data_IF_988738114166
#
_entry.id   IF_988738114166
#
_cell.length_a   1.000
_cell.length_b   1.000
_cell.length_c   1.000
_cell.angle_alpha   90.00
_cell.angle_beta   90.00
_cell.angle_gamma   90.00
#
_symmetry.space_group_name_H-M   'P 1'
#
loop_
_entity.id
_entity.type
_entity.pdbx_description
1 polymer ?
#
# COMPACT_ATOMS: atom_id res chain seq x y z
N UNK A 1 17.71 9.52 -21.71
CA UNK A 1 17.82 11.01 -21.99
C UNK A 1 17.56 11.93 -20.79
N UNK A 2 19.02 12.60 -20.33
CA UNK A 2 18.71 13.16 -18.94
C UNK A 2 18.04 14.86 -19.23
N UNK A 3 17.10 15.44 -18.49
CA UNK A 3 16.99 16.56 -18.80
C UNK A 3 17.32 17.58 -17.40
N UNK A 4 18.21 18.21 -17.80
CA UNK A 4 18.54 19.67 -16.76
C UNK A 4 18.17 20.43 -16.95
N UNK A 5 18.48 21.38 -15.49
CA UNK A 5 17.18 22.65 -15.25
C UNK A 5 18.05 23.72 -16.22
N UNK A 6 19.36 23.84 -17.30
CA UNK A 6 19.54 24.64 -18.13
C UNK A 6 18.69 24.39 -19.17
N UNK A 7 18.66 23.49 -19.73
CA UNK A 7 17.67 23.13 -20.97
C UNK A 7 16.38 23.58 -20.69
N UNK A 8 15.20 23.37 -19.36
CA UNK A 8 14.38 23.67 -19.31
C UNK A 8 14.05 25.70 -19.65
N UNK A 9 15.29 26.34 -18.89
CA UNK A 9 15.66 27.83 -18.85
C UNK A 9 15.55 28.08 -20.19
N UNK A 10 15.80 27.61 -21.12
CA UNK A 10 16.39 27.87 -22.57
C UNK A 10 14.30 27.82 -22.99
N UNK A 11 13.47 27.00 -22.63
CA UNK A 11 12.41 26.28 -23.26
C UNK A 11 11.06 27.67 -22.80
N UNK A 12 10.32 27.62 -23.59
CA UNK A 12 8.66 28.28 -23.13
C UNK A 12 8.05 27.35 -23.06
N UNK A 13 7.88 26.77 -21.89
CA UNK A 13 6.71 25.62 -21.68
C UNK A 13 4.99 25.95 -21.41
N UNK A 14 4.46 25.01 -22.19
CA UNK A 14 3.17 25.51 -22.58
C UNK A 14 2.02 24.44 -21.83
N UNK A 15 2.66 23.39 -21.20
CA UNK A 15 1.84 22.83 -20.32
C UNK A 15 1.45 23.98 -19.03
N UNK A 16 0.29 23.41 -18.89
CA UNK A 16 -0.36 24.37 -17.36
C UNK A 16 -0.21 23.71 -16.30
N UNK A 17 -0.09 22.20 -16.62
CA UNK A 17 0.36 21.57 -15.37
C UNK A 17 1.06 20.20 -15.77
N UNK A 18 2.07 19.79 -14.56
CA UNK A 18 3.10 18.95 -14.83
C UNK A 18 2.98 18.18 -13.40
N UNK A 19 2.99 17.10 -13.65
CA UNK A 19 2.95 16.14 -12.42
C UNK A 19 4.47 15.38 -12.84
N UNK A 20 5.19 15.18 -11.71
CA UNK A 20 6.32 14.26 -12.54
C UNK A 20 6.71 13.27 -11.06
N UNK A 21 6.12 12.32 -11.67
CA UNK A 21 6.49 10.77 -11.76
C UNK A 21 7.79 10.44 -11.27
N UNK A 22 8.73 10.89 -10.77
CA UNK A 22 10.30 10.87 -10.41
C UNK A 22 11.02 11.04 -9.18
N UNK A 23 11.82 10.62 -8.24
CA UNK A 23 12.58 10.94 -7.65
C UNK A 23 13.00 12.27 -7.35
N UNK A 24 13.39 13.26 -6.52
CA UNK A 24 13.93 14.28 -6.37
C UNK A 24 13.92 15.54 -7.59
N UNK A 25 13.04 15.59 -7.85
CA UNK A 25 12.37 16.61 -9.54
C UNK A 25 11.71 18.09 -8.82
N UNK A 26 10.99 17.52 -7.80
CA UNK A 26 10.70 18.96 -6.61
C UNK A 26 11.41 18.75 -5.38
N UNK A 27 12.71 18.81 -5.27
CA UNK A 27 13.70 18.90 -4.15
C UNK A 27 14.09 20.49 -3.86
N UNK A 28 12.91 21.02 -3.48
CA UNK A 28 12.39 22.31 -2.87
C UNK A 28 13.75 22.81 -1.84
N UNK A 29 14.57 21.92 -1.68
CA UNK A 29 15.36 22.33 -0.19
C UNK A 29 16.74 23.21 -0.87
N UNK A 30 17.04 22.29 -2.26
CA UNK A 30 17.91 22.82 -3.17
C UNK A 30 17.35 23.85 -4.08
N UNK A 31 18.56 24.80 -4.00
CA UNK A 31 18.03 26.43 -4.90
C UNK A 31 18.42 26.18 -6.56
N UNK A 32 18.36 25.14 -7.05
CA UNK A 32 17.83 24.71 -8.21
C UNK A 32 17.25 23.18 -8.23
N UNK A 33 16.43 22.97 -8.98
CA UNK A 33 15.35 21.89 -9.13
C UNK A 33 14.25 21.78 -10.37
N UNK A 34 14.08 20.55 -11.04
CA UNK A 34 13.25 20.44 -12.17
C UNK A 34 12.12 21.15 -11.83
N UNK A 35 11.14 21.18 -11.04
CA UNK A 35 9.25 21.67 -10.80
C UNK A 35 9.81 23.27 -10.83
N UNK A 36 11.03 23.45 -9.94
CA UNK A 36 10.96 24.88 -9.92
C UNK A 36 11.57 25.76 -11.41
N UNK A 37 12.14 25.18 -12.29
CA UNK A 37 12.46 25.16 -13.76
C UNK A 37 11.33 25.23 -14.69
N UNK A 38 10.22 24.82 -14.39
CA UNK A 38 9.18 24.68 -15.10
C UNK A 38 8.10 25.78 -15.09
N UNK A 39 8.44 26.46 -13.72
CA UNK A 39 6.98 26.79 -12.86
C UNK A 39 7.99 28.28 -12.88
N UNK A 40 8.69 28.91 -12.95
CA UNK A 40 9.44 29.88 -12.81
C UNK A 40 9.92 30.56 -13.78
N UNK A 41 10.11 29.90 -14.64
CA UNK A 41 10.57 30.52 -16.38
C UNK A 41 9.55 30.60 -17.33
N UNK A 42 9.61 31.24 -18.29
CA UNK A 42 8.74 31.97 -19.70
C UNK A 42 7.81 30.41 -19.44
N UNK A 43 6.79 31.06 -20.03
CA UNK A 43 5.61 30.10 -20.53
C UNK A 43 4.19 29.73 -19.84
N UNK A 44 3.52 29.52 -19.52
CA UNK A 44 2.53 28.88 -18.81
C UNK A 44 1.98 27.94 -18.21
N UNK A 45 2.67 27.44 -17.74
CA UNK A 45 2.77 26.67 -16.82
C UNK A 45 2.24 27.44 -15.14
N UNK A 46 1.30 26.88 -14.84
CA UNK A 46 0.22 27.18 -13.83
C UNK A 46 0.77 26.28 -12.09
N UNK A 47 0.76 25.51 -12.07
CA UNK A 47 1.46 24.45 -11.12
C UNK A 47 1.48 23.35 -12.10
N UNK A 48 2.95 22.67 -10.72
CA UNK A 48 3.57 21.61 -10.71
C UNK A 48 3.63 21.01 -9.48
N UNK A 49 3.81 19.22 -9.97
CA UNK A 49 3.75 18.18 -8.66
C UNK A 49 5.20 17.22 -8.61
N UNK A 50 5.11 17.52 -7.93
CA UNK A 50 6.80 16.44 -7.92
C UNK A 50 7.43 15.84 -6.51
N UNK A 51 8.31 15.37 -6.33
CA UNK A 51 9.02 14.98 -5.27
C UNK A 51 10.34 15.67 -4.76
N UNK A 52 10.35 15.55 -3.63
CA UNK A 52 11.75 16.10 -2.85
C UNK A 52 12.69 15.00 -2.43
N UNK A 53 11.91 14.16 -1.66
CA UNK A 53 13.08 12.75 -1.77
C UNK A 53 12.48 11.47 -2.80
N UNK A 54 13.44 11.09 -2.22
CA UNK A 54 13.11 9.67 -3.13
C UNK A 54 11.95 8.82 -2.63
N UNK A 55 10.77 8.71 -3.70
CA UNK A 55 9.41 7.85 -3.89
C UNK A 55 9.81 6.25 -3.19
N UNK A 56 8.57 6.48 -2.55
CA UNK A 56 8.41 4.75 -2.20
C UNK A 56 7.82 4.24 -3.94
N UNK A 57 8.30 3.05 -3.68
CA UNK A 57 8.54 2.49 -5.11
C UNK A 57 6.82 2.15 -5.30
N UNK A 58 6.12 1.85 -6.45
CA UNK A 58 4.86 1.33 -6.88
C UNK A 58 3.50 2.25 -6.36
N UNK A 59 3.52 3.38 -5.94
CA UNK A 59 2.22 3.97 -5.89
C UNK A 59 1.81 3.76 -6.91
N UNK A 60 0.32 4.97 -6.86
CA UNK A 60 -0.52 4.97 -7.96
C UNK A 60 -0.62 6.43 -8.04
N UNK A 61 0.38 7.04 -8.55
CA UNK A 61 0.62 8.83 -8.32
C UNK A 61 -0.47 9.46 -9.42
N UNK A 62 -0.84 8.93 -10.33
CA UNK A 62 -2.23 9.39 -11.32
C UNK A 62 -3.74 8.86 -10.94
N UNK A 63 -3.88 8.51 -9.49
CA UNK A 63 -5.02 7.95 -8.66
C UNK A 63 -6.20 9.12 -9.10
N UNK A 64 -7.34 9.06 -9.88
CA UNK A 64 -8.28 10.39 -10.27
C UNK A 64 -7.87 10.95 -11.30
N UNK A 65 -6.70 10.83 -11.88
CA UNK A 65 -6.25 12.12 -12.65
C UNK A 65 -7.28 12.38 -14.19
N UNK A 66 -8.00 11.73 -14.44
CA UNK A 66 -9.16 11.98 -15.02
C UNK A 66 -10.41 12.58 -14.61
N UNK A 67 -10.09 13.13 -13.55
CA UNK A 67 -11.29 13.91 -12.84
C UNK A 67 -10.83 15.45 -13.34
N UNK A 68 -9.36 15.77 -13.83
CA UNK A 68 -9.16 16.82 -14.40
C UNK A 68 -9.89 17.14 -15.25
N UNK A 69 -10.36 16.37 -16.42
CA UNK A 69 -10.99 16.19 -17.13
C UNK A 69 -12.40 16.97 -17.10
N UNK A 70 -12.82 16.63 -15.81
CA UNK A 70 -13.99 17.37 -15.34
C UNK A 70 -13.84 18.26 -15.06
N UNK A 71 -12.91 18.95 -14.77
CA UNK A 71 -12.35 20.42 -13.92
C UNK A 71 -12.17 20.30 -12.26
N UNK A 72 -11.95 19.23 -12.44
CA UNK A 72 -11.17 19.06 -10.69
C UNK A 72 -10.09 20.00 -10.50
N UNK A 73 -10.45 20.89 -9.52
CA UNK A 73 -8.76 21.80 -9.27
C UNK A 73 -7.56 21.18 -8.57
N UNK A 74 -6.69 21.59 -9.16
CA UNK A 74 -4.74 21.06 -8.93
C UNK A 74 -5.15 20.57 -7.59
N UNK A 75 -4.97 21.57 -6.80
CA UNK A 75 -5.34 21.29 -5.57
C UNK A 75 -6.20 20.64 -4.59
N UNK A 76 -7.29 19.97 -5.14
CA UNK A 76 -8.00 19.01 -4.56
C UNK A 76 -8.13 17.29 -5.18
N UNK A 77 -7.34 17.34 -6.53
CA UNK A 77 -6.72 16.48 -6.92
C UNK A 77 -5.49 16.02 -5.86
N UNK A 78 -4.53 16.82 -5.72
CA UNK A 78 -3.32 16.75 -4.99
C UNK A 78 -4.20 16.22 -3.07
N UNK A 79 -5.07 16.17 -2.83
CA UNK A 79 -5.71 16.20 -1.76
C UNK A 79 -5.66 14.69 -1.37
N UNK A 80 -5.91 14.05 -2.76
CA UNK A 80 -6.27 12.61 -2.23
C UNK A 80 -4.44 11.63 -3.38
N UNK A 81 -3.69 12.61 -3.99
CA UNK A 81 -2.97 11.80 -4.46
C UNK A 81 -1.48 12.44 -3.47
N UNK A 82 -1.45 12.82 -2.40
CA UNK A 82 -0.23 13.51 -1.79
C UNK A 82 0.26 12.60 -0.81
N UNK A 83 1.76 12.45 -0.27
CA UNK A 83 2.41 11.59 0.19
C UNK A 83 3.64 12.21 1.05
N UNK A 84 4.06 11.94 2.00
CA UNK A 84 4.91 13.24 2.18
C UNK A 84 6.12 13.63 2.02
N UNK A 85 6.62 13.16 0.34
CA UNK A 85 7.62 13.28 -0.50
C UNK A 85 7.29 13.73 -1.41
N UNK A 86 6.04 14.21 -1.80
CA UNK A 86 5.44 14.89 -2.79
C UNK A 86 4.71 16.32 -2.68
N UNK A 87 4.77 17.23 -3.33
CA UNK A 87 3.93 18.41 -2.92
C UNK A 87 3.88 19.39 -3.94
N UNK A 88 2.95 20.08 -4.04
CA UNK A 88 2.65 21.09 -5.33
C UNK A 88 2.65 22.52 -5.00
N UNK A 89 3.35 22.72 -6.04
CA UNK A 89 3.62 24.24 -6.16
C UNK A 89 3.34 24.86 -7.35
N UNK A 90 3.00 26.42 -7.26
CA UNK A 90 1.76 27.14 -8.24
C UNK A 90 0.55 27.19 -7.48
N UNK A 91 -0.38 27.55 -8.50
CA UNK A 91 -1.80 27.81 -7.80
C UNK A 91 -2.47 26.45 -8.07
N UNK A 92 -2.79 26.03 -6.81
CA UNK A 92 -3.90 24.93 -6.71
C UNK A 92 -5.36 25.49 -7.05
N UNK A 93 -6.11 25.99 -7.31
CA UNK A 93 -7.13 26.63 -7.56
C UNK A 93 -7.13 26.87 -9.39
N UNK A 94 -5.93 26.42 -10.00
CA UNK A 94 -6.33 25.93 -11.36
C UNK A 94 -7.04 24.68 -11.45
N UNK A 95 -7.82 24.96 -12.86
CA UNK A 95 -8.50 23.49 -12.97
C UNK A 95 -8.70 24.04 -14.49
N UNK A 96 -8.74 22.96 -15.59
CA UNK A 96 -9.38 22.72 -16.71
C UNK A 96 -10.97 22.52 -17.36
N UNK A 97 -10.92 23.45 -17.91
CA UNK A 97 -12.41 23.08 -18.28
C UNK A 97 -12.97 22.32 -18.81
N UNK A 98 -13.91 21.66 -18.37
CA UNK A 98 -14.81 20.18 -18.14
C UNK A 98 -15.12 19.85 -19.30
N UNK A 99 -14.97 19.03 -19.84
CA UNK A 99 -14.85 18.57 -20.97
C UNK A 99 -15.35 17.06 -20.98
N UNK A 100 -15.34 16.39 -19.97
CA UNK A 100 -15.47 15.14 -19.60
C UNK A 100 -17.05 14.37 -19.66
N UNK A 101 -18.01 15.54 -19.86
CA UNK A 101 -19.33 15.00 -20.05
C UNK A 101 -20.01 14.92 -18.59
N UNK A 102 -19.33 15.35 -17.71
CA UNK A 102 -19.85 15.47 -15.88
C UNK A 102 -21.00 16.39 -16.12
N UNK A 103 -22.20 16.56 -15.96
CA UNK A 103 -22.95 17.73 -15.55
C UNK A 103 -23.31 17.67 -14.14
N UNK A 104 -22.08 17.97 -14.03
CA UNK A 104 -21.94 18.72 -12.60
C UNK A 104 -20.15 19.12 -12.06
N UNK A 105 -20.17 20.23 -10.91
CA UNK A 105 -19.16 20.54 -10.51
C UNK A 105 -18.67 19.60 -9.48
N UNK A 106 -17.27 18.92 -9.99
CA UNK A 106 -16.78 17.77 -9.03
C UNK A 106 -16.18 18.46 -7.64
N UNK A 107 -16.21 19.58 -8.04
CA UNK A 107 -15.18 20.38 -6.47
C UNK A 107 -16.45 20.88 -5.88
N UNK A 108 -17.74 21.43 -5.84
CA UNK A 108 -18.50 21.64 -5.23
C UNK A 108 -19.54 19.90 -4.38
N UNK A 109 -19.47 18.88 -5.21
CA UNK A 109 -19.64 17.88 -5.23
C UNK A 109 -19.11 16.86 -4.17
N UNK A 110 -18.27 16.91 -3.86
CA UNK A 110 -17.08 16.88 -2.95
C UNK A 110 -16.87 17.06 -1.61
N UNK A 111 -17.86 19.06 -1.66
CA UNK A 111 -17.64 19.02 -0.33
C UNK A 111 -19.51 19.27 -0.11
N UNK A 112 -20.01 19.64 -0.96
CA UNK A 112 -21.84 19.70 -0.81
C UNK A 112 -22.20 18.45 -0.38
N UNK A 113 -21.64 17.32 -0.77
CA UNK A 113 -21.96 15.89 -0.95
C UNK A 113 -21.93 15.23 0.01
N UNK A 114 -20.78 15.55 0.62
CA UNK A 114 -19.87 14.34 1.97
C UNK A 114 -20.84 14.02 2.96
N UNK A 115 -20.60 12.46 3.17
CA UNK A 115 -21.50 11.46 3.69
C UNK A 115 -22.88 11.32 2.97
N UNK A 116 -23.15 11.93 1.72
CA UNK A 116 -24.10 11.82 1.70
C UNK A 116 -24.41 10.31 0.49
N UNK A 117 -24.67 9.40 0.95
CA UNK A 117 -24.88 7.89 0.50
C UNK A 117 -25.69 7.91 -1.06
N UNK A 118 -26.51 8.61 -0.69
CA UNK A 118 -27.41 8.36 -1.62
C UNK A 118 -27.40 9.07 -2.62
N UNK A 119 -26.30 10.13 -2.84
CA UNK A 119 -25.79 10.97 -4.26
C UNK A 119 -24.47 10.22 -4.50
N UNK A 120 -23.76 9.44 -3.64
CA UNK A 120 -22.33 8.90 -4.13
C UNK A 120 -22.52 7.36 -5.02
N UNK A 121 -24.03 6.60 -4.20
CA UNK A 121 -24.71 5.73 -4.85
C UNK A 121 -24.73 5.66 -6.11
N UNK A 122 -25.25 6.93 -6.71
CA UNK A 122 -25.60 7.45 -8.38
C UNK A 122 -24.26 7.64 -9.14
N UNK A 123 -23.13 7.89 -7.99
CA UNK A 123 -22.16 8.40 -9.03
C UNK A 123 -21.42 6.90 -9.37
N UNK A 124 -21.74 5.82 -9.17
CA UNK A 124 -21.30 4.70 -9.49
C UNK A 124 -21.98 3.78 -10.90
N UNK A 125 -22.63 4.99 -11.46
CA UNK A 125 -23.23 4.74 -13.18
C UNK A 125 -22.99 5.69 -13.53
N UNK A 126 -21.33 6.41 -12.99
CA UNK A 126 -21.04 7.70 -14.47
C UNK A 126 -20.34 6.83 -14.95
N UNK A 127 -20.39 7.23 -16.60
CA UNK A 127 -19.71 7.06 -17.37
C UNK A 127 -17.98 7.22 -17.41
N UNK A 128 -17.83 8.07 -16.53
CA UNK A 128 -16.00 7.92 -16.26
C UNK A 128 -15.43 7.22 -15.02
N UNK A 129 -14.65 6.17 -15.07
CA UNK A 129 -14.20 5.53 -14.56
C UNK A 129 -13.88 6.03 -13.13
N UNK A 130 -12.90 7.02 -13.34
CA UNK A 130 -12.32 8.14 -12.21
C UNK A 130 -13.97 8.75 -11.00
N UNK A 131 -15.05 8.63 -11.64
CA UNK A 131 -16.03 9.15 -10.79
C UNK A 131 -16.65 8.20 -10.49
N UNK A 132 -16.42 6.79 -11.11
CA UNK A 132 -16.72 5.92 -10.49
C UNK A 132 -15.69 5.35 -8.84
N UNK A 133 -14.42 5.75 -9.55
CA UNK A 133 -13.67 5.18 -8.49
C UNK A 133 -13.78 6.12 -6.96
N UNK A 134 -13.73 7.77 -7.37
CA UNK A 134 -14.27 8.64 -6.31
C UNK A 134 -15.68 8.49 -5.30
N UNK A 135 -16.74 8.02 -6.07
CA UNK A 135 -17.90 7.08 -5.60
C UNK A 135 -17.33 6.24 -4.86
N UNK A 136 -16.52 5.14 -4.79
CA UNK A 136 -16.15 4.09 -3.85
C UNK A 136 -15.47 4.94 -2.75
N UNK A 137 -14.42 5.94 -2.72
CA UNK A 137 -13.69 6.61 -1.67
C UNK A 137 -14.42 7.05 -0.93
N UNK A 138 -15.52 7.86 -1.25
CA UNK A 138 -16.64 9.30 -0.86
C UNK A 138 -17.60 7.84 -0.28
N UNK A 139 -18.33 6.89 -0.46
CA UNK A 139 -18.44 5.33 0.40
C UNK A 139 -18.20 5.02 1.44
N UNK A 140 -16.59 5.01 1.23
CA UNK A 140 -16.14 4.31 2.33
C UNK A 140 -16.08 5.38 3.15
N UNK A 141 -15.52 6.94 2.87
CA UNK A 141 -15.18 8.30 4.09
C UNK A 141 -17.06 8.37 4.81
N UNK A 142 -17.99 7.78 4.23
CA UNK A 142 -19.39 7.41 4.57
C UNK A 142 -19.75 6.58 5.57
N UNK A 143 -18.92 5.71 5.47
CA UNK A 143 -19.14 4.77 6.39
C UNK A 143 -20.10 3.86 6.00
N UNK A 144 -20.31 3.91 4.48
CA UNK A 144 -21.82 3.06 4.58
C UNK A 144 -21.31 1.88 4.77
N UNK A 145 -23.08 0.69 5.25
CA UNK A 145 -23.27 0.02 5.61
C UNK A 145 -22.82 -1.30 4.54
N UNK A 146 -23.01 -1.00 2.95
CA UNK A 146 -22.97 -2.24 2.11
C UNK A 146 -21.79 -2.17 1.85
N UNK A 147 -20.84 -1.52 1.97
CA UNK A 147 -19.45 -0.80 1.43
C UNK A 147 -18.15 -2.63 1.28
N UNK A 148 -18.38 -3.66 2.08
CA UNK A 148 -17.99 -4.48 1.65
C UNK A 148 -18.16 -4.87 0.25
N UNK A 149 -19.61 -5.22 0.53
CA UNK A 149 -20.15 -6.51 -0.80
C UNK A 149 -19.58 -5.39 -1.90
N UNK A 150 -20.37 -4.46 -2.08
CA UNK A 150 -19.99 -2.86 -2.84
C UNK A 150 -18.69 -3.23 -3.52
N UNK A 151 -17.46 -3.46 -2.33
CA UNK A 151 -16.16 -3.21 -3.46
C UNK A 151 -15.60 -4.25 -4.03
N UNK A 152 -16.20 -5.63 -3.41
CA UNK A 152 -16.05 -6.60 -4.17
C UNK A 152 -16.96 -7.22 -5.08
N UNK A 153 -17.79 -6.63 -5.13
CA UNK A 153 -18.78 -6.45 -6.80
C UNK A 153 -17.87 -5.72 -7.64
N UNK A 154 -17.39 -4.40 -7.61
CA UNK A 154 -17.07 -3.62 -8.13
C UNK A 154 -15.49 -4.02 -8.46
N UNK A 155 -14.55 -4.66 -7.62
CA UNK A 155 -13.76 -5.16 -7.89
C UNK A 155 -13.86 -6.53 -9.58
N UNK A 156 -15.07 -7.55 -8.78
CA UNK A 156 -15.24 -8.45 -10.20
C UNK A 156 -16.14 -8.20 -11.43
N UNK A 157 -16.78 -7.30 -11.07
CA UNK A 157 -17.77 -6.57 -12.34
C UNK A 157 -16.89 -5.61 -13.22
N UNK A 158 -16.33 -4.91 -12.73
CA UNK A 158 -15.72 -3.57 -13.60
C UNK A 158 -14.46 -4.14 -14.34
N UNK A 159 -14.48 -3.37 -15.88
CA UNK A 159 -13.68 -3.57 -17.02
C UNK A 159 -12.22 -1.98 -16.88
N UNK A 160 -13.02 -0.93 -15.58
CA UNK A 160 -11.92 -0.20 -15.59
C UNK A 160 -10.95 -0.24 -14.27
N UNK A 161 -9.41 -0.35 -14.58
CA UNK A 161 -8.96 -1.18 -13.68
C UNK A 161 -8.76 0.15 -12.34
N UNK A 162 -9.09 1.33 -12.76
CA UNK A 162 -9.03 2.04 -11.29
C UNK A 162 -10.10 2.28 -10.81
N UNK A 163 -11.38 1.38 -11.20
CA UNK A 163 -12.41 1.06 -10.26
C UNK A 163 -12.10 0.09 -9.41
N UNK A 164 -11.42 -1.16 -10.10
CA UNK A 164 -11.10 -2.52 -9.56
C UNK A 164 -9.57 -2.19 -8.75
N UNK A 165 -8.54 -1.19 -8.83
CA UNK A 165 -7.95 -0.95 -7.88
C UNK A 165 -8.65 0.09 -6.79
N UNK A 166 -8.88 0.60 -7.18
CA UNK A 166 -9.70 1.70 -5.91
C UNK A 166 -10.14 0.32 -4.92
N UNK A 167 -11.17 -0.35 -5.55
CA UNK A 167 -11.97 -1.26 -4.63
C UNK A 167 -11.60 -2.23 -3.72
N UNK A 168 -9.98 -2.91 -4.59
CA UNK A 168 -8.96 -3.94 -3.74
C UNK A 168 -8.15 -2.68 -2.94
N UNK A 169 -8.10 -1.77 -2.97
CA UNK A 169 -7.51 -0.75 -1.65
C UNK A 169 -8.21 -0.72 -0.42
N UNK A 170 -9.26 0.03 -0.85
CA UNK A 170 -9.81 0.30 0.16
C UNK A 170 -10.40 -1.20 1.09
N UNK A 171 -11.03 -2.01 0.26
CA UNK A 171 -10.98 -3.65 0.71
C UNK A 171 -9.56 -4.26 1.65
N UNK A 172 -8.61 -4.13 1.45
CA UNK A 172 -7.68 -3.97 1.75
C UNK A 172 -7.11 -3.51 2.99
N UNK A 173 -7.24 -2.11 3.10
CA UNK A 173 -6.77 -1.12 3.98
C UNK A 173 -7.10 -1.20 5.31
N UNK A 174 -9.13 -1.63 4.80
CA UNK A 174 -10.27 -1.28 5.90
C UNK A 174 -11.12 -2.86 6.25
N UNK A 175 -10.65 -3.82 5.48
CA UNK A 175 -11.54 -5.00 5.74
C UNK A 175 -10.97 -5.89 5.47
N UNK A 176 -9.71 -6.37 6.36
CA UNK A 176 -8.92 -7.25 5.51
C UNK A 176 -8.99 -9.05 6.35
N UNK A 177 -9.95 -8.66 7.25
CA UNK A 177 -10.61 -10.00 7.41
C UNK A 177 -11.59 -10.34 6.10
N UNK A 178 -12.14 -9.94 5.38
CA UNK A 178 -12.99 -9.67 4.22
C UNK A 178 -12.34 -9.83 3.04
N UNK A 179 -11.34 -9.37 2.69
CA UNK A 179 -10.49 -9.43 1.40
C UNK A 179 -10.12 -10.56 0.75
N UNK A 180 -9.78 -11.71 1.74
CA UNK A 180 -9.46 -12.46 0.83
C UNK A 180 -9.08 -13.22 -0.72
N UNK A 181 -10.51 -13.22 -0.83
CA UNK A 181 -11.17 -13.86 -2.07
C UNK A 181 -10.95 -12.90 -3.20
N UNK A 182 -10.95 -11.72 -2.92
CA UNK A 182 -10.23 -10.61 -3.76
C UNK A 182 -8.89 -10.69 -4.66
N UNK A 183 -8.04 -10.60 -2.81
CA UNK A 183 -7.03 -11.12 -2.95
C UNK A 183 -6.31 -12.11 -4.21
N UNK A 184 -7.14 -13.28 -3.74
CA UNK A 184 -6.37 -14.35 -4.61
C UNK A 184 -7.30 -14.17 -5.86
N UNK A 185 -7.64 -13.56 -6.22
CA UNK A 185 -8.14 -12.88 -8.07
C UNK A 185 -7.19 -12.07 -8.22
N UNK A 186 -6.75 -11.09 -7.64
CA UNK A 186 -6.38 -10.01 -8.31
C UNK A 186 -4.41 -10.35 -8.26
N UNK A 187 -3.83 -11.01 -7.63
CA UNK A 187 -2.76 -11.81 -8.07
C UNK A 187 -2.73 -11.77 -9.86
N UNK A 188 -3.82 -11.95 -9.87
CA UNK A 188 -3.33 -12.47 -11.48
C UNK A 188 -4.26 -11.79 -12.09
N UNK A 189 -4.80 -10.11 -11.74
CA UNK A 189 -5.44 -9.25 -12.49
C UNK A 189 -4.78 -9.16 -13.72
N UNK A 190 -5.68 -8.06 -15.20
CA UNK A 190 -5.51 -8.00 -16.31
C UNK A 190 -3.83 -7.25 -16.30
N UNK A 191 -3.92 -6.13 -14.84
CA UNK A 191 -3.66 -4.79 -14.58
C UNK A 191 -2.29 -5.00 -13.78
N UNK A 192 -0.87 -4.47 -14.48
CA UNK A 192 0.17 -5.09 -13.66
C UNK A 192 0.23 -4.68 -12.10
N UNK A 193 0.13 -3.16 -12.23
CA UNK A 193 -0.02 -2.44 -10.82
C UNK A 193 -1.00 -3.21 -9.67
N UNK A 194 -2.13 -3.46 -10.33
CA UNK A 194 -2.95 -4.12 -9.26
C UNK A 194 -2.54 -5.70 -8.82
N UNK A 195 -1.97 -6.43 -9.57
CA UNK A 195 -1.29 -7.50 -9.43
C UNK A 195 -0.03 -7.33 -8.01
N UNK A 196 0.48 -6.25 -8.48
CA UNK A 196 1.70 -6.13 -7.40
C UNK A 196 0.69 -5.55 -6.21
N UNK A 197 0.14 -4.72 -5.83
CA UNK A 197 -0.40 -4.55 -5.31
C UNK A 197 -1.04 -5.64 -4.07
N UNK A 198 -1.69 -6.42 -5.03
CA UNK A 198 -2.25 -7.21 -3.92
C UNK A 198 -1.19 -8.15 -3.64
N UNK A 199 0.06 -8.50 -4.17
CA UNK A 199 0.91 -9.05 -3.35
C UNK A 199 1.64 -8.62 -2.22
N UNK A 200 1.72 -7.36 -2.41
CA UNK A 200 2.09 -6.48 -1.35
C UNK A 200 0.63 -6.26 -0.04
N UNK A 201 -0.36 -6.69 -0.65
CA UNK A 201 -1.55 -6.42 0.72
C UNK A 201 -1.65 -8.50 0.96
N UNK A 202 -1.16 -9.15 0.26
CA UNK A 202 -1.23 -10.75 0.82
C UNK A 202 0.11 -10.61 2.01
N UNK A 203 1.48 -10.35 1.59
CA UNK A 203 2.20 -9.89 2.47
C UNK A 203 2.06 -9.43 4.00
N UNK A 204 1.38 -8.07 3.73
CA UNK A 204 0.45 -7.29 5.17
C UNK A 204 -0.63 -8.23 5.72
N UNK A 205 -1.42 -9.23 4.95
CA UNK A 205 -2.55 -9.64 5.63
C UNK A 205 -2.01 -11.03 6.16
N UNK A 206 -1.18 -11.94 5.53
CA UNK A 206 -0.88 -13.14 6.29
C UNK A 206 -2.10 -14.09 5.93
N UNK A 207 -2.71 -14.19 5.68
CA UNK A 207 -3.61 -14.89 5.94
C UNK A 207 -3.63 -16.31 4.61
N UNK A 208 -3.00 -17.76 5.89
CA UNK A 208 -2.80 -18.72 4.76
C UNK A 208 -3.73 -19.15 3.90
N UNK A 209 -5.08 -18.96 3.62
CA UNK A 209 -5.64 -19.34 2.50
C UNK A 209 -5.50 -19.23 1.19
N UNK A 210 -4.56 -17.86 1.36
CA UNK A 210 -3.79 -17.10 -0.18
C UNK A 210 -2.82 -17.06 -0.58
N UNK A 211 -2.37 -18.54 0.10
CA UNK A 211 -0.69 -19.04 -0.31
C UNK A 211 -0.93 -20.01 -1.42
N UNK A 212 -1.93 -21.07 -1.78
CA UNK A 212 -2.39 -21.23 -3.13
C UNK A 212 -2.34 -20.33 -4.09
N UNK A 213 -2.84 -19.04 -4.10
CA UNK A 213 -2.93 -18.52 -5.49
C UNK A 213 -1.58 -17.37 -5.18
N UNK A 214 -1.11 -17.42 -3.96
CA UNK A 214 0.43 -16.97 -4.25
C UNK A 214 1.71 -17.65 -5.26
N UNK A 215 1.11 -18.91 -4.62
CA UNK A 215 2.30 -20.11 -5.31
C UNK A 215 1.97 -19.93 -7.35
N UNK A 216 0.13 -20.34 -7.25
CA UNK A 216 -0.06 -19.71 -8.97
C UNK A 216 0.55 -18.67 -9.44
N UNK A 217 0.01 -17.22 -8.96
CA UNK A 217 0.77 -15.91 -9.53
C UNK A 217 1.94 -16.21 -9.79
N UNK A 218 2.57 -16.97 -9.38
CA UNK A 218 4.03 -16.90 -9.49
C UNK A 218 4.69 -18.23 -10.44
N UNK A 219 3.75 -19.19 -10.30
CA UNK A 219 3.86 -20.04 -11.78
C UNK A 219 3.45 -19.09 -13.04
N UNK A 220 2.26 -18.46 -13.24
CA UNK A 220 1.51 -17.74 -14.09
C UNK A 220 2.93 -16.46 -14.95
N UNK A 221 3.15 -16.03 -13.63
CA UNK A 221 3.58 -14.36 -14.21
C UNK A 221 5.16 -14.47 -13.74
N UNK A 222 5.80 -15.31 -12.97
CA UNK A 222 7.25 -15.37 -12.47
C UNK A 222 8.16 -14.57 -13.27
N UNK A 223 7.75 -14.84 -14.35
CA UNK A 223 8.98 -14.09 -15.74
C UNK A 223 8.41 -12.39 -15.98
N UNK A 224 7.77 -11.72 -15.21
CA UNK A 224 7.41 -10.46 -15.06
C UNK A 224 7.93 -9.89 -13.78
N UNK A 225 9.17 -8.96 -14.40
CA UNK A 225 10.17 -8.55 -13.49
C UNK A 225 9.75 -8.08 -12.13
N UNK A 226 9.00 -7.40 -12.19
CA UNK A 226 7.92 -6.46 -11.38
C UNK A 226 7.37 -7.11 -10.30
N UNK A 227 6.43 -7.86 -10.89
CA UNK A 227 5.75 -9.40 -10.22
C UNK A 227 6.25 -9.80 -9.39
N UNK A 228 7.82 -10.35 -10.26
CA UNK A 228 8.36 -11.57 -9.36
C UNK A 228 9.58 -10.89 -8.43
N UNK A 229 9.65 -9.53 -8.23
CA UNK A 229 10.66 -8.78 -7.38
C UNK A 229 9.51 -8.89 -6.00
N UNK A 230 8.27 -8.55 -6.21
CA UNK A 230 6.95 -8.37 -5.11
C UNK A 230 6.93 -9.59 -4.40
N UNK A 231 6.66 -10.91 -5.24
CA UNK A 231 6.72 -12.46 -4.95
C UNK A 231 7.67 -12.70 -4.07
N UNK A 232 8.83 -12.27 -4.67
CA UNK A 232 10.30 -12.46 -3.62
C UNK A 232 10.17 -12.04 -2.58
N UNK A 233 9.92 -10.46 -2.45
CA UNK A 233 9.78 -9.46 -1.28
C UNK A 233 8.86 -9.60 -0.13
N UNK A 234 7.99 -10.52 -0.37
CA UNK A 234 7.02 -11.36 -0.01
C UNK A 234 7.20 -12.66 0.55
N UNK A 235 8.40 -13.55 0.68
CA UNK A 235 8.66 -14.63 0.77
C UNK A 235 8.48 -15.38 2.16
N UNK A 236 8.38 -14.44 3.46
CA UNK A 236 8.88 -14.80 4.38
C UNK A 236 6.99 -14.64 5.05
N UNK A 237 5.94 -14.26 4.09
CA UNK A 237 4.67 -14.26 4.56
C UNK A 237 4.07 -15.03 4.85
N UNK A 238 4.32 -16.49 4.49
CA UNK A 238 3.99 -17.99 4.29
C UNK A 238 5.02 -19.20 5.11
N UNK A 239 4.79 -20.06 5.56
CA UNK A 239 5.55 -21.06 5.92
C UNK A 239 6.54 -21.67 4.51
N UNK A 240 7.49 -21.51 4.95
CA UNK A 240 8.51 -21.85 3.62
C UNK A 240 8.53 -23.40 3.16
N UNK A 241 8.03 -24.32 4.18
CA UNK A 241 7.87 -25.75 3.79
C UNK A 241 6.70 -25.86 3.39
N UNK A 242 5.69 -25.39 3.55
CA UNK A 242 4.23 -25.18 3.15
C UNK A 242 4.16 -24.72 1.89
N UNK A 243 5.11 -23.39 1.88
CA UNK A 243 5.11 -22.91 -0.02
C UNK A 243 5.86 -23.86 -0.95
N UNK A 244 7.45 -24.06 -0.04
CA UNK A 244 7.68 -25.43 -0.70
C UNK A 244 6.83 -26.43 -1.88
N UNK A 245 5.90 -27.21 -0.64
CA UNK A 245 5.31 -28.37 -0.76
C UNK A 245 4.32 -27.82 -1.70
N UNK A 246 3.33 -26.76 -1.74
CA UNK A 246 2.30 -26.27 -2.87
C UNK A 246 2.79 -26.06 -3.43
N UNK A 247 4.11 -25.06 -3.92
CA UNK A 247 4.91 -24.92 -5.15
C UNK A 247 5.14 -26.59 -5.79
N UNK A 248 5.57 -27.36 -5.58
CA UNK A 248 5.64 -28.64 -5.92
C UNK A 248 4.72 -29.30 -6.53
N UNK A 249 3.15 -29.34 -5.68
CA UNK A 249 1.84 -29.85 -6.46
C UNK A 249 1.62 -29.31 -7.49
N UNK A 250 2.02 -27.63 -7.43
CA UNK A 250 1.15 -27.14 -8.56
C UNK A 250 1.91 -26.75 -9.89
N UNK A 251 3.55 -27.06 -9.70
CA UNK A 251 4.15 -27.44 -10.79
C UNK A 251 4.10 -28.63 -11.20
N UNK A 252 3.82 -29.85 -10.44
CA UNK A 252 3.48 -30.94 -11.19
C UNK A 252 2.87 -31.25 -12.25
N UNK A 253 1.50 -30.50 -12.50
CA UNK A 253 0.52 -30.31 -12.89
C UNK A 253 0.58 -29.39 -14.30
N UNK A 254 1.87 -28.61 -14.53
CA UNK A 254 2.43 -27.60 -15.27
C UNK A 254 3.05 -28.11 -16.02
N UNK A 255 2.99 -27.03 -17.48
CA UNK A 255 4.71 -27.97 -18.72
C UNK A 255 4.95 -26.31 -18.76
N UNK A 256 6.58 -26.03 -18.40
CA UNK A 256 7.05 -24.98 -18.51
C UNK A 256 7.68 -24.53 -19.65
N UNK A 257 7.39 -23.55 -20.70
CA UNK A 257 8.30 -23.40 -21.75
C UNK A 257 10.19 -23.32 -21.36
N UNK A 258 10.38 -22.20 -19.98
CA UNK A 258 11.80 -22.11 -19.15
C UNK A 258 11.29 -22.84 -17.68
N UNK A 259 11.76 -23.50 -17.28
CA UNK A 259 11.95 -24.21 -15.87
C UNK A 259 12.37 -23.22 -14.64
N UNK A 260 13.25 -22.20 -15.53
CA UNK A 260 14.38 -21.95 -14.61
C UNK A 260 13.92 -20.86 -13.19
N UNK A 261 13.11 -19.87 -13.86
CA UNK A 261 12.56 -19.03 -12.36
C UNK A 261 11.77 -20.30 -11.25
N UNK A 262 10.94 -20.76 -11.65
CA UNK A 262 10.35 -22.14 -11.28
C UNK A 262 11.86 -22.44 -9.70
N UNK A 263 12.87 -23.10 -10.86
CA UNK A 263 14.04 -23.59 -10.30
C UNK A 263 14.45 -22.80 -8.95
N UNK A 264 14.70 -21.12 -9.34
CA UNK A 264 14.90 -20.23 -8.53
C UNK A 264 13.95 -20.24 -7.30
N UNK A 265 12.82 -20.50 -7.10
CA UNK A 265 11.41 -20.56 -6.21
C UNK A 265 12.00 -21.45 -5.39
N UNK A 266 12.25 -22.73 -5.90
CA UNK A 266 12.26 -24.27 -5.41
C UNK A 266 13.97 -23.58 -4.50
N UNK A 267 14.80 -23.22 -5.18
CA UNK A 267 16.12 -23.10 -3.92
C UNK A 267 16.04 -21.96 -3.34
N UNK A 268 15.07 -20.80 -3.30
CA UNK A 268 15.15 -19.93 -2.89
C UNK A 268 14.46 -20.26 -1.36
N UNK A 269 12.99 -20.91 -1.54
CA UNK A 269 12.49 -20.92 0.13
C UNK A 269 13.25 -21.99 1.04
N UNK A 270 14.07 -22.99 0.98
CA UNK A 270 15.14 -23.15 2.36
C UNK A 270 16.00 -22.47 1.89
N UNK A 271 16.31 -21.80 1.34
CA UNK A 271 17.31 -20.91 1.86
C UNK A 271 17.21 -19.42 2.92
N UNK A 272 15.87 -19.36 2.05
CA UNK A 272 15.67 -18.27 3.17
C UNK A 272 14.56 -18.78 4.63
N UNK A 273 14.09 -20.02 4.41
CA UNK A 273 13.66 -20.23 5.84
C UNK A 273 15.10 -20.79 6.93
N UNK A 274 16.27 -21.14 6.50
CA UNK A 274 17.40 -21.50 7.38
C UNK A 274 17.73 -20.05 8.13
N UNK A 275 17.44 -18.68 6.79
CA UNK A 275 17.92 -17.37 7.27
C UNK A 275 16.78 -16.54 8.03
N UNK A 276 15.49 -17.25 8.14
CA UNK A 276 14.40 -16.85 8.85
C UNK A 276 14.72 -17.28 10.50
N UNK A 277 15.06 -18.79 10.73
CA UNK A 277 14.91 -19.54 11.56
C UNK A 277 16.02 -19.11 12.06
N UNK A 278 17.36 -18.43 11.68
CA UNK A 278 18.80 -17.67 12.41
C UNK A 278 18.30 -16.37 13.13
N UNK A 279 17.43 -16.00 12.40
CA UNK A 279 16.95 -14.60 13.01
C UNK A 279 16.06 -14.40 13.97
N UNK A 280 15.12 -15.60 14.17
CA UNK A 280 14.21 -15.79 15.54
C UNK A 280 14.73 -16.60 16.61
N UNK A 281 16.37 -17.25 16.34
CA UNK A 281 17.15 -17.96 17.10
C UNK A 281 17.73 -16.72 17.99
N UNK A 282 18.07 -15.52 17.42
CA UNK A 282 18.61 -14.82 17.72
C UNK A 282 17.63 -13.89 18.88
N UNK A 283 16.28 -13.65 18.38
CA UNK A 283 15.60 -13.30 19.61
C UNK A 283 14.92 -14.05 20.89
N UNK A 284 14.83 -15.21 20.36
CA UNK A 284 14.84 -16.93 21.68
C UNK A 284 16.03 -16.95 22.65
N UNK A 285 16.82 -16.19 22.50
CA UNK A 285 18.68 -16.67 22.67
C UNK A 285 18.68 -15.86 24.04
N UNK A 286 19.27 -16.16 25.34
CA UNK A 286 19.52 -15.58 26.43
C UNK A 286 20.73 -14.77 26.26
N UNK A 287 21.44 -15.77 25.61
CA UNK A 287 22.54 -14.93 25.17
C UNK A 287 22.89 -13.61 24.38
N UNK A 288 22.02 -13.68 23.74
CA UNK A 288 21.60 -12.35 22.89
C UNK A 288 21.38 -10.89 23.75
N UNK A 289 22.17 -9.58 23.03
CA UNK A 289 22.58 -8.46 23.59
C UNK A 289 20.71 -8.23 23.27
N UNK A 290 20.12 -7.18 24.20
CA UNK A 290 18.92 -6.11 23.99
C UNK A 290 19.12 -5.75 22.72
N UNK A 291 20.70 -4.83 21.95
CA UNK A 291 20.34 -4.36 20.77
C UNK A 291 20.24 -5.04 19.76
N UNK A 292 20.66 -6.40 20.01
CA UNK A 292 20.63 -7.56 18.78
C UNK A 292 19.13 -7.77 18.66
N UNK A 293 18.53 -8.19 19.55
CA UNK A 293 17.07 -8.12 20.25
C UNK A 293 16.29 -7.65 19.05
N UNK A 294 16.56 -5.74 19.49
CA UNK A 294 15.92 -4.40 18.88
C UNK A 294 15.85 -4.61 17.60
N UNK A 295 17.08 -4.79 16.97
CA UNK A 295 17.46 -4.61 15.75
C UNK A 295 16.70 -5.52 14.73
N UNK A 296 16.00 -6.91 15.69
CA UNK A 296 15.69 -7.67 14.48
C UNK A 296 14.00 -7.66 14.65
N UNK A 297 13.63 -7.61 15.73
CA UNK A 297 12.38 -6.79 16.07
C UNK A 297 11.62 -5.77 15.06
N UNK A 298 12.71 -4.82 15.02
CA UNK A 298 12.33 -3.34 14.41
C UNK A 298 12.32 -4.05 12.91
N UNK A 299 12.64 -4.99 12.15
CA UNK A 299 12.72 -5.18 10.69
C UNK A 299 11.08 -5.89 10.78
N UNK A 300 10.19 -6.46 11.51
CA UNK A 300 9.04 -6.37 11.39
C UNK A 300 8.02 -5.43 11.46
N UNK A 301 8.86 -4.72 11.84
CA UNK A 301 7.81 -2.85 11.34
C UNK A 301 7.23 -2.63 10.26
N UNK A 302 8.49 -2.84 9.27
CA UNK A 302 8.37 -3.09 7.74
C UNK A 302 7.85 -3.71 6.91
N UNK A 303 8.38 -5.24 7.27
CA UNK A 303 7.87 -6.27 7.11
C UNK A 303 7.13 -7.44 8.16
N UNK A 304 5.97 -7.08 8.51
CA UNK A 304 5.09 -7.56 9.45
C UNK A 304 4.58 -9.41 8.74
N UNK A 305 5.55 -9.74 9.54
CA UNK A 305 4.83 -11.78 8.81
C UNK A 305 4.11 -11.91 10.46
N UNK A 306 3.47 -12.86 10.50
CA UNK A 306 2.83 -13.78 11.33
C UNK A 306 3.39 -14.59 12.30
N UNK A 307 4.99 -15.19 11.60
CA UNK A 307 5.67 -15.94 12.96
C UNK A 307 5.68 -14.72 13.77
N UNK A 308 6.48 -13.72 13.99
CA UNK A 308 6.59 -12.56 14.54
C UNK A 308 5.68 -12.38 15.84
N UNK A 309 4.64 -11.92 15.61
CA UNK A 309 3.22 -11.94 16.79
C UNK A 309 3.55 -12.77 17.70
N UNK A 310 3.84 -13.87 18.11
CA UNK A 310 3.94 -14.69 19.55
C UNK A 310 5.45 -14.05 19.94
N UNK A 311 6.11 -14.15 19.89
CA UNK A 311 7.66 -13.71 19.90
C UNK A 311 7.63 -12.28 20.34
N UNK A 312 6.99 -11.39 19.94
CA UNK A 312 6.77 -10.04 20.09
C UNK A 312 5.79 -10.02 21.43
N UNK A 313 4.42 -10.62 21.45
CA UNK A 313 3.84 -10.83 22.17
C UNK A 313 4.54 -11.53 23.99
N UNK A 314 5.57 -12.08 23.76
CA UNK A 314 6.16 -13.09 24.82
C UNK A 314 7.04 -12.00 25.37
N UNK A 315 7.90 -11.09 24.00
CA UNK A 315 8.36 -10.02 24.71
C UNK A 315 8.10 -8.85 25.60
N UNK A 316 6.76 -8.57 25.33
CA UNK A 316 6.20 -7.51 26.08
C UNK A 316 5.39 -8.04 27.17
N UNK A 317 5.30 -9.58 27.37
CA UNK A 317 4.76 -9.87 28.92
C UNK A 317 5.95 -10.37 29.36
N UNK A 318 7.31 -10.22 29.51
CA UNK A 318 8.17 -11.10 30.23
C UNK A 318 9.04 -9.64 30.86
N UNK A 319 8.47 -9.60 32.58
CA UNK A 319 9.03 -8.58 33.28
C UNK A 319 10.58 -8.79 33.14
N UNK A 320 11.34 -9.64 33.72
CA UNK A 320 12.88 -9.84 33.04
C UNK A 320 13.62 -8.97 31.89
N UNK A 321 12.55 -8.62 30.65
CA UNK A 321 13.02 -8.28 29.66
C UNK A 321 13.18 -6.31 30.01
N UNK A 322 14.50 -5.60 29.72
CA UNK A 322 14.27 -4.20 29.68
C UNK A 322 13.25 -3.72 29.36
N UNK A 323 12.69 -2.54 29.45
CA UNK A 323 11.45 -1.96 29.52
C UNK A 323 11.63 -1.22 27.75
N UNK A 324 12.71 -0.94 27.35
CA UNK A 324 12.80 -0.01 26.00
C UNK A 324 12.35 -1.49 25.08
N UNK A 325 12.68 -2.53 25.48
CA UNK A 325 12.57 -3.84 24.76
C UNK A 325 11.48 -4.05 24.57
N UNK A 326 10.30 -3.86 25.58
CA UNK A 326 8.80 -4.29 25.51
C UNK A 326 7.94 -3.69 25.14
N UNK A 327 8.80 -1.85 25.30
CA UNK A 327 7.81 -1.13 24.97
C UNK A 327 8.01 -0.67 23.17
N UNK A 328 9.31 -1.48 22.33
CA UNK A 328 9.69 -1.56 20.92
C UNK A 328 8.55 -3.05 20.46
N UNK A 329 8.82 -3.48 21.21
CA UNK A 329 7.81 -4.71 20.72
C UNK A 329 6.39 -4.37 20.75
N UNK A 330 5.90 -3.53 21.51
CA UNK A 330 4.16 -3.29 21.51
C UNK A 330 4.30 -2.18 20.59
N UNK A 331 5.02 -1.49 20.42
CA UNK A 331 4.82 -0.74 18.95
C UNK A 331 5.18 -1.39 17.46
N UNK A 332 6.38 -2.23 17.77
CA UNK A 332 6.15 -3.08 16.22
C UNK A 332 4.30 -3.86 16.07
N UNK A 333 4.09 -4.41 16.80
CA UNK A 333 2.63 -5.16 16.98
C UNK A 333 1.51 -3.62 16.31
N UNK A 334 1.89 -2.67 16.17
CA UNK A 334 1.12 -1.85 15.53
C UNK A 334 1.38 -1.27 14.69
N UNK A 335 2.16 -1.99 13.77
CA UNK A 335 2.18 -2.31 12.60
C UNK A 335 1.49 -3.28 11.32
N UNK A 336 0.93 -4.24 12.73
CA UNK A 336 -0.32 -5.40 12.05
C UNK A 336 -1.41 -5.25 11.77
N UNK A 337 -2.06 -3.87 11.02
CA UNK A 337 -3.28 -3.70 11.33
C UNK A 337 -3.62 -3.88 10.10
N UNK A 338 -3.16 -4.67 9.19
CA UNK A 338 -3.77 -5.46 8.11
C UNK A 338 -3.68 -6.81 8.19
N UNK A 339 -3.07 -7.41 9.12
CA UNK A 339 -2.97 -8.77 9.64
C UNK A 339 -4.79 -9.17 9.65
N UNK A 340 -4.64 -10.54 8.90
CA UNK A 340 -6.27 -10.69 8.50
C UNK A 340 -7.05 -10.95 10.04
N UNK A 341 -6.26 -11.64 11.28
CA UNK A 341 -6.52 -12.08 12.41
C UNK A 341 -6.40 -10.81 13.56
N UNK A 342 -6.03 -9.57 13.25
CA UNK A 342 -5.66 -8.68 14.20
C UNK A 342 -6.07 -8.69 15.19
N UNK A 343 -7.79 -8.78 15.35
CA UNK A 343 -9.22 -9.06 16.23
C UNK A 343 -7.72 -9.85 17.66
N UNK A 344 -7.32 -11.05 17.27
CA UNK A 344 -6.31 -11.68 18.44
C UNK A 344 -5.20 -10.73 18.98
N UNK A 345 -4.29 -10.48 18.19
CA UNK A 345 -3.78 -9.23 18.70
C UNK A 345 -4.34 -8.59 19.61
N UNK A 346 -5.59 -7.53 19.52
CA UNK A 346 -5.97 -6.94 19.97
C UNK A 346 -6.65 -7.15 21.56
N UNK A 347 -7.56 -8.62 21.03
CA UNK A 347 -7.64 -9.20 22.65
C UNK A 347 -6.74 -9.76 23.41
N UNK A 348 -5.27 -9.87 22.95
CA UNK A 348 -4.32 -10.40 23.76
C UNK A 348 -3.54 -8.91 24.48
N UNK A 349 -3.61 -7.75 23.90
CA UNK A 349 -2.97 -6.62 24.39
C UNK A 349 -4.23 -5.89 25.55
N UNK A 350 -5.71 -6.38 25.36
CA UNK A 350 -6.62 -5.68 25.99
C UNK A 350 -6.33 -6.67 27.39
N UNK A 351 -6.16 -7.99 27.42
CA UNK A 351 -5.85 -8.63 29.16
C UNK A 351 -4.22 -8.71 29.38
N UNK A 352 -3.73 -7.53 28.97
CA UNK A 352 -2.15 -6.87 29.59
C UNK A 352 -2.42 -6.09 30.69
N UNK A 353 -1.54 -6.56 31.65
CA UNK A 353 -1.14 -5.55 32.88
C UNK A 353 -0.24 -5.15 33.14
N UNK A 354 -0.03 -4.08 33.44
CA UNK A 354 1.55 -3.51 34.67
C UNK A 354 1.42 -2.18 35.22
N UNK A 355 2.08 -2.15 36.10
CA UNK A 355 2.62 -1.07 37.10
C UNK A 355 2.95 0.11 36.16
N UNK A 356 3.92 -0.28 34.79
CA UNK A 356 4.49 -0.01 34.05
C UNK A 356 3.91 1.22 33.27
N UNK A 357 3.91 2.31 33.83
CA UNK A 357 2.54 3.61 32.89
C UNK A 357 3.11 3.51 31.25
N UNK A 358 4.81 3.58 31.33
CA UNK A 358 5.15 4.07 29.73
C UNK A 358 4.88 3.14 28.71
N UNK A 359 4.90 1.79 29.45
CA UNK A 359 4.38 0.12 28.56
C UNK A 359 2.88 0.44 28.23
N UNK A 360 2.18 0.33 29.11
CA UNK A 360 0.31 0.27 29.17
C UNK A 360 0.36 1.67 28.42
N UNK A 361 1.05 2.83 28.52
CA UNK A 361 0.55 4.02 26.97
C UNK A 361 0.81 3.57 25.79
N UNK A 362 1.77 2.81 25.36
CA UNK A 362 2.55 2.29 24.37
C UNK A 362 1.11 1.18 24.02
N UNK A 363 1.08 0.08 24.80
CA UNK A 363 -0.11 -1.35 24.26
C UNK A 363 -1.20 -0.47 24.53
N UNK A 364 -1.79 0.83 24.52
CA UNK A 364 -2.92 1.63 24.30
C UNK A 364 -3.08 2.02 23.04
N UNK A 365 -1.60 2.85 22.69
CA UNK A 365 -1.53 3.23 21.37
C UNK A 365 -1.43 2.28 20.02
N UNK A 366 -1.02 0.66 20.30
CA UNK A 366 -0.70 0.00 19.31
C UNK A 366 -2.40 -0.75 19.35
N UNK A 367 -3.21 -0.90 20.42
CA UNK A 367 -4.63 -1.00 20.17
C UNK A 367 -4.86 -0.16 19.35
N UNK A 368 -4.98 1.30 19.38
CA UNK A 368 -5.90 2.27 18.53
C UNK A 368 -5.53 1.97 16.99
N UNK A 369 -3.61 2.28 17.04
CA UNK A 369 -3.56 2.01 15.53
C UNK A 369 -4.03 0.33 15.07
N UNK A 370 -4.31 -0.35 15.23
CA UNK A 370 -4.87 -1.99 15.27
C UNK A 370 -6.79 -1.71 14.67
N UNK A 371 -6.96 -0.79 15.90
CA UNK A 371 -8.41 -0.36 15.20
C UNK A 371 -8.56 0.79 14.05
N UNK A 372 -7.40 1.44 13.57
CA UNK A 372 -7.93 2.40 12.84
C UNK A 372 -8.44 1.77 12.04
N UNK A 373 -8.79 3.24 10.92
CA UNK A 373 -9.23 2.84 9.68
C UNK A 373 -8.49 3.77 8.39
N UNK A 374 -7.53 3.36 7.33
CA UNK A 374 -7.33 3.75 6.22
C UNK A 374 -8.55 4.71 5.84
N UNK A 375 -8.46 5.78 5.92
CA UNK A 375 -9.57 6.91 5.13
C UNK A 375 -9.13 7.36 3.79
#
# INVERSE_FOLDING_TARGET
>A
MDIYTEDIRLLTPNARFILFDACFNGSFHLDDNIVGSYIFNKGKTIATMGCTVNTIQDKWPDEFLGLLAAGMRIGQFTRFTCFLENHLIGDPTFHFTNNAGLDMDINQALVAQEGNVTFWKKQLNSPMADMQAMALRQLSMANYSGLVELLKKSYHESNYFVVRLEALRLLALNYPTEVADVLQTAMNDSYELIRRYAVEYVEKNCNPELLPAWIESYLLRGHENRHRFRIFSAINTFDHDMALNELKKQAADWSFYDSSYVNELLEYLPRQKKGLERDFALIDSPESTTKQIQSEISRFRNKPIAKAIEPLLNIIKNESQEEELRILAAETLGWYNLYYNKADIIKELNTFRTSNQKLMNEVTKTINRLKSQNR
#
